data_IF_823079638058
#
_entry.id   IF_823079638058
#
_cell.length_a   1.000
_cell.length_b   1.000
_cell.length_c   1.000
_cell.angle_alpha   90.00
_cell.angle_beta   90.00
_cell.angle_gamma   90.00
#
_symmetry.space_group_name_H-M   'P 1'
#
loop_
_entity.id
_entity.type
_entity.pdbx_description
1 polymer ?
#
# COMPACT_ATOMS: atom_id res chain seq x y z
N UNK A 1 18.35 -45.00 -11.25
CA UNK A 1 19.86 -43.90 -11.38
C UNK A 1 18.53 -42.67 -11.08
N UNK A 2 18.48 -42.10 -10.19
CA UNK A 2 19.29 -42.48 -8.39
C UNK A 2 21.06 -41.79 -8.67
N UNK A 3 21.31 -40.88 -8.38
CA UNK A 3 22.38 -40.43 -7.52
C UNK A 3 23.05 -38.96 -7.73
N UNK A 4 22.18 -38.44 -6.74
CA UNK A 4 22.51 -37.55 -5.23
C UNK A 4 23.58 -37.15 -5.08
N UNK A 5 23.16 -35.67 -4.88
CA UNK A 5 24.12 -34.43 -4.86
C UNK A 5 24.94 -34.98 -3.71
N UNK A 6 26.52 -35.20 -3.37
CA UNK A 6 27.20 -35.06 -2.14
C UNK A 6 27.67 -34.28 -1.54
N UNK A 7 26.99 -34.45 -0.04
CA UNK A 7 28.11 -34.34 1.27
C UNK A 7 29.27 -33.20 1.25
N UNK A 8 29.13 -32.44 2.11
CA UNK A 8 29.93 -31.44 2.93
C UNK A 8 28.90 -30.43 3.53
N UNK A 9 28.81 -30.56 4.90
CA UNK A 9 28.51 -31.47 5.74
C UNK A 9 27.18 -31.48 6.67
N UNK A 10 27.94 -32.49 7.48
CA UNK A 10 26.72 -32.66 8.58
C UNK A 10 27.33 -32.11 9.92
N UNK A 11 25.89 -31.68 10.37
CA UNK A 11 25.90 -31.43 12.02
C UNK A 11 25.64 -30.02 12.37
N UNK A 12 24.86 -30.17 13.48
CA UNK A 12 23.81 -30.43 14.09
C UNK A 12 22.87 -29.49 15.04
N UNK A 13 21.90 -29.49 15.64
CA UNK A 13 20.81 -29.11 16.75
C UNK A 13 20.62 -27.42 16.57
N UNK A 14 19.47 -26.77 16.51
CA UNK A 14 18.53 -27.62 17.71
C UNK A 14 18.78 -26.21 18.78
N UNK A 15 18.44 -24.93 18.86
CA UNK A 15 17.62 -24.52 19.98
C UNK A 15 16.80 -23.13 19.14
N UNK A 16 15.47 -23.50 19.73
CA UNK A 16 15.17 -21.92 19.92
C UNK A 16 15.71 -21.68 21.31
N UNK A 17 16.02 -20.13 21.37
CA UNK A 17 16.22 -19.17 22.24
C UNK A 17 15.46 -17.65 21.54
N UNK A 18 14.78 -16.45 22.34
CA UNK A 18 14.17 -15.26 21.87
C UNK A 18 15.92 -14.78 21.94
N UNK A 19 16.12 -13.99 20.95
CA UNK A 19 16.72 -12.68 20.98
C UNK A 19 15.65 -11.50 21.15
N UNK A 20 16.04 -10.79 21.58
CA UNK A 20 15.55 -9.43 21.21
C UNK A 20 16.75 -9.12 21.34
N UNK A 21 16.47 -8.82 19.64
CA UNK A 21 17.57 -8.16 19.20
C UNK A 21 16.96 -6.54 19.19
N UNK A 22 18.18 -5.68 19.98
CA UNK A 22 18.04 -4.47 20.04
C UNK A 22 17.90 -3.89 18.21
N UNK A 23 17.53 -3.34 17.39
CA UNK A 23 17.48 -2.68 16.25
C UNK A 23 18.51 -1.90 16.23
N UNK A 24 19.40 -2.01 15.41
CA UNK A 24 20.34 -0.87 15.30
C UNK A 24 19.71 0.43 15.33
N UNK A 25 20.17 1.65 15.73
CA UNK A 25 19.50 2.84 15.76
C UNK A 25 19.17 3.53 14.37
N UNK A 26 19.83 2.82 13.69
CA UNK A 26 19.61 3.20 12.09
C UNK A 26 18.37 2.55 11.35
N UNK A 27 18.36 1.25 12.11
CA UNK A 27 16.66 0.76 11.39
C UNK A 27 15.86 1.34 11.91
N UNK A 28 15.64 1.73 13.28
CA UNK A 28 15.24 2.52 13.84
C UNK A 28 14.88 4.09 13.74
N UNK A 29 15.64 4.24 13.17
CA UNK A 29 15.83 5.68 12.42
C UNK A 29 15.03 5.68 11.51
N UNK A 30 15.24 4.93 10.68
CA UNK A 30 14.91 4.45 9.38
C UNK A 30 12.74 4.50 9.50
N UNK A 31 12.76 3.71 10.15
CA UNK A 31 11.32 3.12 11.12
C UNK A 31 10.48 4.98 11.86
N UNK A 32 11.72 5.77 12.40
CA UNK A 32 10.96 6.83 12.37
C UNK A 32 11.08 8.05 12.07
N UNK A 33 12.02 7.32 10.74
CA UNK A 33 11.47 8.52 9.32
C UNK A 33 10.65 8.69 8.67
N UNK A 34 9.62 6.88 8.54
CA UNK A 34 8.72 6.75 8.32
C UNK A 34 7.11 7.19 8.83
N UNK A 35 7.67 8.70 9.60
CA UNK A 35 6.29 8.83 10.23
C UNK A 35 5.86 10.12 9.02
N UNK A 36 4.45 11.04 8.89
CA UNK A 36 3.73 11.29 7.61
C UNK A 36 5.16 12.24 6.75
N UNK A 37 5.96 12.48 7.49
CA UNK A 37 6.90 13.61 6.78
C UNK A 37 7.44 13.21 5.78
N UNK A 38 7.85 12.22 5.57
CA UNK A 38 8.46 10.79 4.00
C UNK A 38 7.41 11.38 3.18
N UNK A 39 6.10 11.05 3.10
CA UNK A 39 4.89 11.02 2.13
C UNK A 39 4.62 12.52 2.05
N UNK A 40 4.96 13.43 2.69
CA UNK A 40 4.61 14.94 1.96
C UNK A 40 5.85 15.65 1.57
N UNK A 41 6.68 15.28 1.22
CA UNK A 41 8.36 15.20 0.53
C UNK A 41 8.14 15.24 -1.04
N UNK A 42 8.13 15.92 -2.07
CA UNK A 42 7.70 15.57 -3.35
C UNK A 42 6.84 16.44 -4.24
N UNK A 43 6.69 16.12 -5.39
CA UNK A 43 5.75 16.45 -6.04
C UNK A 43 4.57 15.28 -5.79
N UNK A 44 3.10 15.54 -6.56
CA UNK A 44 2.06 14.59 -5.90
C UNK A 44 2.39 12.77 -6.60
N UNK A 45 3.20 13.15 -7.64
CA UNK A 45 3.85 11.45 -8.03
C UNK A 45 4.60 10.54 -7.37
N UNK A 46 5.15 11.67 -6.55
CA UNK A 46 6.54 11.05 -5.86
C UNK A 46 5.80 10.74 -4.19
N UNK A 47 4.71 11.63 -4.10
CA UNK A 47 3.66 11.26 -2.71
C UNK A 47 3.11 9.88 -2.88
N UNK A 48 2.79 10.05 -3.86
CA UNK A 48 1.30 8.76 -4.34
C UNK A 48 2.60 7.33 -4.07
N UNK A 49 3.86 7.49 -4.69
CA UNK A 49 5.07 6.13 -4.74
C UNK A 49 5.22 5.92 -3.53
N UNK A 50 5.44 6.80 -2.61
CA UNK A 50 5.83 6.88 -1.39
C UNK A 50 4.64 5.95 -0.59
N UNK A 51 3.55 6.33 -0.54
CA UNK A 51 2.36 5.94 0.13
C UNK A 51 1.93 4.20 -0.69
N UNK A 52 2.26 4.24 -1.85
CA UNK A 52 2.41 2.31 -2.55
C UNK A 52 2.84 1.58 -1.30
N UNK A 53 4.56 2.22 -1.41
CA UNK A 53 5.66 1.59 -0.86
C UNK A 53 4.73 1.38 0.72
N UNK A 54 3.95 2.07 1.44
CA UNK A 54 3.45 2.61 2.97
C UNK A 54 2.42 1.38 2.64
N UNK A 55 1.84 1.26 1.55
CA UNK A 55 0.80 0.06 1.95
C UNK A 55 1.27 -1.16 1.49
N UNK A 56 2.12 -1.25 0.74
CA UNK A 56 2.25 -2.98 0.30
C UNK A 56 3.39 -3.19 1.90
N UNK A 57 4.04 -2.51 2.75
CA UNK A 57 4.54 -2.54 3.84
C UNK A 57 3.54 -3.21 5.16
N UNK A 58 2.42 -2.14 4.93
CA UNK A 58 1.11 -2.38 5.42
C UNK A 58 0.39 -4.56 5.25
N UNK A 59 0.55 -4.98 4.21
CA UNK A 59 -0.01 -6.17 3.69
C UNK A 59 0.99 -6.87 4.72
N UNK A 60 2.50 -6.84 4.86
CA UNK A 60 3.40 -7.48 5.35
C UNK A 60 3.05 -7.53 6.92
N UNK A 61 3.20 -6.42 7.29
CA UNK A 61 2.44 -6.10 8.49
C UNK A 61 1.19 -6.76 9.31
N UNK A 62 1.09 -7.08 8.59
CA UNK A 62 -0.92 -8.11 8.71
C UNK A 62 -0.61 -9.55 8.57
N UNK A 63 0.18 -10.09 7.79
CA UNK A 63 1.12 -11.56 7.59
C UNK A 63 1.14 -11.86 8.78
N UNK A 64 2.58 -10.94 9.31
CA UNK A 64 3.66 -11.16 10.60
C UNK A 64 2.68 -10.81 11.43
N UNK A 65 1.62 -10.07 12.03
CA UNK A 65 1.24 -9.94 13.13
C UNK A 65 1.10 -11.21 14.22
N UNK A 66 1.69 -10.83 15.36
CA UNK A 66 1.29 -12.18 16.06
C UNK A 66 -0.07 -12.17 17.18
N UNK A 67 -0.73 -13.30 16.42
CA UNK A 67 -2.19 -13.02 17.07
C UNK A 67 -3.25 -12.70 16.70
N UNK A 68 -4.45 -12.51 16.97
CA UNK A 68 -5.82 -12.15 16.72
C UNK A 68 -5.78 -10.50 16.79
N UNK A 69 -5.62 -10.20 18.20
CA UNK A 69 -5.56 -8.86 18.34
C UNK A 69 -4.56 -7.68 17.54
N UNK A 70 -3.32 -8.45 17.51
CA UNK A 70 -2.03 -7.67 16.70
C UNK A 70 -2.41 -7.67 15.29
N UNK A 71 -3.04 -8.27 15.13
CA UNK A 71 -3.48 -8.65 13.27
C UNK A 71 -4.58 -7.88 12.76
N UNK A 72 -5.99 -7.70 13.90
CA UNK A 72 -6.71 -6.61 13.73
C UNK A 72 -6.05 -5.55 13.98
N UNK A 73 -5.11 -5.11 14.41
CA UNK A 73 -4.90 -3.56 14.44
C UNK A 73 -4.13 -3.29 13.52
N UNK A 74 -3.05 -4.32 13.20
CA UNK A 74 -2.12 -4.17 11.82
C UNK A 74 -3.33 -4.03 10.31
N UNK A 75 -4.06 -4.30 10.41
CA UNK A 75 -4.92 -4.70 9.29
C UNK A 75 -6.42 -3.62 9.62
N UNK A 76 -6.68 -2.46 10.57
CA UNK A 76 -6.76 -1.67 10.98
C UNK A 76 -6.53 -0.45 10.15
N UNK A 77 -5.14 -0.53 10.55
CA UNK A 77 -3.82 0.51 10.05
C UNK A 77 -3.69 0.09 8.41
N UNK A 78 -3.35 -0.67 7.42
CA UNK A 78 -3.69 -1.09 6.35
C UNK A 78 -5.15 -0.06 5.66
N UNK A 79 -6.11 -0.51 6.34
CA UNK A 79 -7.49 -0.12 5.94
C UNK A 79 -7.05 1.32 5.21
N UNK A 80 -7.13 1.81 6.95
CA UNK A 80 -7.24 3.56 7.08
C UNK A 80 -6.12 3.86 5.97
N UNK A 81 -4.97 3.63 5.60
CA UNK A 81 -4.03 3.83 4.40
C UNK A 81 -4.60 3.66 3.13
N UNK A 82 -5.17 2.66 3.22
CA UNK A 82 -6.05 2.85 1.64
C UNK A 82 -7.11 3.73 1.41
N UNK A 83 -7.76 3.75 2.53
CA UNK A 83 -8.50 4.63 2.49
C UNK A 83 -8.65 5.78 2.50
N UNK A 84 -7.73 6.57 2.89
CA UNK A 84 -7.14 8.08 3.21
C UNK A 84 -6.62 8.04 1.37
N UNK A 85 -5.54 7.37 0.98
CA UNK A 85 -4.86 7.25 -0.13
C UNK A 85 -5.92 6.78 -1.16
N UNK A 86 -7.11 6.42 -1.51
CA UNK A 86 -8.06 6.36 -2.28
C UNK A 86 -8.76 7.40 -2.58
N UNK A 87 -9.06 8.19 -1.68
CA UNK A 87 -9.63 9.63 -1.48
C UNK A 87 -8.82 10.67 -1.95
N UNK A 88 -8.24 10.53 -1.81
CA UNK A 88 -6.71 11.71 -1.91
C UNK A 88 -6.50 11.60 -3.90
N UNK A 89 -6.52 10.30 -4.22
CA UNK A 89 -6.39 10.55 -5.89
C UNK A 89 -7.71 10.71 -6.51
N UNK A 90 -8.87 10.15 -5.66
CA UNK A 90 -10.47 10.47 -6.28
C UNK A 90 -10.65 12.06 -6.52
N UNK A 91 -10.51 12.61 -5.29
CA UNK A 91 -9.69 14.27 -5.42
C UNK A 91 -9.39 15.23 -6.02
N UNK A 92 -7.85 14.80 -6.08
CA UNK A 92 -6.59 15.47 -6.58
C UNK A 92 -6.24 15.13 -7.61
N UNK A 93 -6.54 14.18 -8.00
CA UNK A 93 -5.80 13.84 -9.40
C UNK A 93 -6.53 13.17 -10.20
N UNK A 94 -7.65 12.33 -10.09
CA UNK A 94 -8.42 12.00 -11.42
C UNK A 94 -9.51 12.36 -11.59
N UNK A 95 -9.63 13.99 -11.52
CA UNK A 95 -10.26 15.31 -12.42
C UNK A 95 -9.00 15.78 -13.02
N UNK A 96 -7.80 15.24 -13.47
CA UNK A 96 -6.95 16.01 -14.16
C UNK A 96 -6.87 15.99 -15.09
N UNK A 97 -7.37 14.48 -16.01
CA UNK A 97 -7.39 14.21 -17.10
C UNK A 97 -8.47 15.02 -18.23
N UNK A 98 -9.98 15.17 -17.17
CA UNK A 98 -10.87 16.18 -17.43
C UNK A 98 -10.61 17.50 -17.90
N UNK A 99 -9.76 18.19 -16.72
CA UNK A 99 -9.36 19.09 -17.05
C UNK A 99 -7.89 19.90 -18.11
N UNK A 100 -7.54 18.36 -18.74
CA UNK A 100 -6.42 18.91 -19.63
C UNK A 100 -7.01 18.29 -20.67
N UNK A 101 -7.69 17.44 -21.06
CA UNK A 101 -8.56 17.53 -21.81
C UNK A 101 -8.05 16.17 -22.58
N UNK A 102 -7.32 15.78 -21.99
CA UNK A 102 -6.44 14.42 -22.12
C UNK A 102 -7.07 13.33 -21.08
N UNK A 103 -7.44 12.41 -21.41
CA UNK A 103 -8.25 11.26 -20.60
C UNK A 103 -9.36 10.14 -21.30
N UNK A 104 -9.11 9.16 -21.16
CA UNK A 104 -9.70 7.82 -21.20
C UNK A 104 -10.64 7.75 -20.39
N UNK A 105 -12.12 8.28 -20.53
CA UNK A 105 -13.12 7.94 -19.54
C UNK A 105 -13.74 6.26 -19.43
N UNK A 106 -12.68 5.67 -20.73
CA UNK A 106 -13.09 4.04 -19.95
C UNK A 106 -12.00 3.64 -18.80
N UNK A 107 -10.70 4.27 -19.45
CA UNK A 107 -9.50 4.33 -18.00
C UNK A 107 -9.91 4.53 -16.88
N UNK A 108 -10.57 5.61 -16.92
CA UNK A 108 -10.76 6.86 -15.54
C UNK A 108 -12.10 5.39 -15.06
N UNK A 109 -12.94 5.40 -15.34
CA UNK A 109 -14.24 4.21 -15.14
C UNK A 109 -13.47 2.78 -14.54
N UNK A 110 -12.48 2.44 -15.10
CA UNK A 110 -12.05 1.27 -14.38
C UNK A 110 -11.08 1.26 -13.07
N UNK A 111 -10.31 2.65 -12.79
CA UNK A 111 -9.81 2.92 -11.85
C UNK A 111 -10.58 3.37 -10.52
N UNK A 112 -11.71 3.80 -11.01
CA UNK A 112 -12.55 4.17 -9.99
C UNK A 112 -13.44 2.77 -9.32
N UNK A 113 -13.67 1.49 -9.81
CA UNK A 113 -14.13 0.72 -10.10
C UNK A 113 -13.44 -0.17 -9.12
N UNK A 114 -12.05 -0.48 -9.72
CA UNK A 114 -10.89 -1.19 -9.02
C UNK A 114 -10.86 -0.41 -7.59
N UNK A 115 -10.63 0.50 -7.62
CA UNK A 115 -11.01 0.99 -5.48
C UNK A 115 -11.99 0.72 -4.70
N UNK A 116 -12.94 0.41 -5.53
CA UNK A 116 -14.48 0.65 -4.82
C UNK A 116 -14.42 -0.79 -4.93
N UNK A 117 -14.06 -1.67 -5.50
CA UNK A 117 -14.02 -3.30 -5.52
C UNK A 117 -12.90 -3.42 -4.27
N UNK A 118 -11.67 -2.77 -3.97
CA UNK A 118 -10.77 -2.89 -3.19
C UNK A 118 -11.43 -2.17 -1.37
N UNK A 119 -12.40 -1.22 -1.50
CA UNK A 119 -13.07 -1.10 -0.51
C UNK A 119 -13.91 -2.40 0.48
N UNK A 120 -14.76 -2.98 -0.88
CA UNK A 120 -15.42 -4.20 -0.33
C UNK A 120 -14.53 -5.38 0.14
N UNK A 121 -13.45 -5.49 -0.64
CA UNK A 121 -12.57 -6.20 0.05
C UNK A 121 -12.24 -6.11 1.31
N UNK A 122 -11.82 -5.44 1.62
CA UNK A 122 -11.27 -4.24 2.79
C UNK A 122 -12.61 -4.89 4.24
N UNK A 123 -13.74 -4.29 3.81
CA UNK A 123 -14.49 -4.70 4.71
C UNK A 123 -14.66 -6.49 5.18
N UNK A 124 -14.78 -6.86 3.86
CA UNK A 124 -14.77 -8.74 4.11
C UNK A 124 -13.71 -9.25 5.06
N UNK A 125 -12.86 -8.48 4.76
CA UNK A 125 -11.58 -8.81 5.25
C UNK A 125 -11.68 -8.54 7.14
N UNK A 126 -12.22 -7.74 7.40
CA UNK A 126 -12.67 -6.98 8.63
C UNK A 126 -13.36 -7.94 9.45
N UNK A 127 -14.55 -8.23 8.39
CA UNK A 127 -15.78 -9.12 8.75
C UNK A 127 -14.98 -10.46 9.50
N UNK A 128 -14.17 -10.65 8.84
CA UNK A 128 -13.59 -12.03 8.47
C UNK A 128 -12.78 -12.05 9.61
N UNK A 129 -11.85 -10.94 10.31
CA UNK A 129 -11.21 -11.03 11.11
C UNK A 129 -11.76 -10.67 12.84
N UNK A 130 -12.86 -10.40 12.58
CA UNK A 130 -13.98 -10.02 14.13
C UNK A 130 -14.77 -11.17 14.31
N UNK A 131 -15.06 -12.45 13.19
CA UNK A 131 -15.19 -13.78 13.26
C UNK A 131 -14.93 -14.55 13.49
N UNK A 132 -13.06 -14.11 13.85
CA UNK A 132 -12.23 -14.97 14.25
C UNK A 132 -11.21 -16.16 12.54
N UNK A 133 -12.12 -15.91 11.94
CA UNK A 133 -11.92 -16.86 10.66
C UNK A 133 -10.43 -16.29 10.11
N UNK A 134 -9.68 -16.61 10.34
CA UNK A 134 -7.98 -16.23 9.52
C UNK A 134 -8.01 -16.61 8.46
N UNK A 135 -8.12 -18.11 8.37
CA UNK A 135 -7.81 -18.63 6.66
C UNK A 135 -8.32 -17.81 5.43
N UNK A 136 -9.58 -17.30 6.06
CA UNK A 136 -10.57 -16.49 5.13
C UNK A 136 -10.06 -15.18 4.61
N UNK A 137 -9.52 -14.49 6.12
CA UNK A 137 -9.10 -13.46 6.30
C UNK A 137 -8.04 -13.52 5.43
N UNK A 138 -6.90 -14.09 5.60
CA UNK A 138 -5.56 -14.20 4.92
C UNK A 138 -5.49 -14.61 3.08
N UNK A 139 -6.75 -14.95 2.66
CA UNK A 139 -7.27 -15.46 1.56
C UNK A 139 -7.61 -14.10 1.11
N UNK A 140 -8.25 -13.40 1.48
CA UNK A 140 -9.07 -11.89 0.84
C UNK A 140 -8.21 -11.19 1.25
N UNK A 141 -7.12 -10.80 1.75
CA UNK A 141 -5.80 -10.07 1.98
C UNK A 141 -4.77 -10.66 0.53
N UNK A 142 -4.90 -12.05 0.83
CA UNK A 142 -3.73 -12.11 -0.91
C UNK A 142 -4.61 -11.68 -2.21
N UNK A 143 -5.97 -11.90 -2.09
CA UNK A 143 -6.72 -11.05 -3.55
C UNK A 143 -6.46 -9.51 -3.47
N UNK A 144 -7.01 -9.04 -2.94
CA UNK A 144 -6.80 -7.64 -1.97
C UNK A 144 -5.50 -6.82 -2.77
N UNK A 145 -3.83 -7.66 -2.13
CA UNK A 145 -3.02 -7.37 -2.60
C UNK A 145 -2.68 -7.55 -3.58
N UNK A 146 -2.91 -8.61 -4.40
CA UNK A 146 -2.76 -8.93 -6.16
C UNK A 146 -3.50 -8.11 -7.09
N UNK A 147 -4.57 -7.44 -6.29
CA UNK A 147 -5.61 -6.40 -6.99
C UNK A 147 -5.12 -5.42 -7.12
N UNK A 148 -4.00 -4.42 -5.87
CA UNK A 148 -3.43 -3.32 -5.65
C UNK A 148 -2.50 -3.21 -6.35
N UNK A 149 -1.69 -4.35 -6.06
CA UNK A 149 -0.54 -4.33 -7.16
C UNK A 149 -0.50 -4.19 -9.11
N UNK A 150 -1.50 -4.92 -9.39
CA UNK A 150 -2.38 -4.57 -10.53
C UNK A 150 -2.59 -3.14 -10.75
N UNK A 151 -3.18 -2.67 -9.90
CA UNK A 151 -3.71 -1.52 -9.90
C UNK A 151 -2.85 -0.28 -10.02
N UNK A 152 -1.68 -0.16 -8.84
CA UNK A 152 -0.75 0.59 -8.73
C UNK A 152 0.11 0.38 -9.81
N UNK A 153 0.65 -0.68 -10.76
CA UNK A 153 1.56 -0.93 -11.88
C UNK A 153 0.76 -0.44 -12.81
N UNK A 154 -0.91 0.20 -13.11
CA UNK A 154 -1.20 0.79 -14.46
C UNK A 154 -1.28 2.51 -13.79
N UNK A 155 -1.61 2.64 -12.98
CA UNK A 155 -1.20 3.55 -12.51
C UNK A 155 0.21 4.30 -12.70
N UNK A 156 1.64 3.69 -12.18
CA UNK A 156 3.06 4.15 -12.16
C UNK A 156 3.43 4.02 -13.52
N UNK A 157 2.85 3.43 -14.13
CA UNK A 157 3.15 3.34 -15.59
C UNK A 157 2.54 3.86 -16.81
N UNK A 158 1.53 4.18 -16.55
CA UNK A 158 0.52 4.25 -17.89
C UNK A 158 -0.22 5.81 -17.05
N UNK A 159 -1.48 6.00 -16.30
CA UNK A 159 -1.68 7.07 -15.84
C UNK A 159 -1.07 8.04 -15.35
N UNK A 160 -0.24 7.94 -14.24
CA UNK A 160 -0.23 9.19 -13.44
C UNK A 160 1.02 9.59 -14.77
N UNK A 161 2.09 9.07 -15.49
CA UNK A 161 3.19 10.00 -16.13
C UNK A 161 2.28 10.29 -17.28
N UNK A 162 1.14 10.12 -18.03
CA UNK A 162 0.66 10.95 -18.73
C UNK A 162 -0.29 12.23 -18.39
N UNK A 163 -0.66 11.96 -16.64
CA UNK A 163 -1.43 13.25 -16.29
C UNK A 163 -0.31 14.31 -15.82
N UNK A 164 1.21 13.56 -15.65
CA UNK A 164 1.86 14.63 -15.32
C UNK A 164 2.53 15.43 -16.40
N UNK A 165 2.71 14.83 -17.63
CA UNK A 165 2.96 15.51 -19.03
C UNK A 165 2.05 16.67 -19.40
N UNK A 166 0.55 16.69 -19.23
CA UNK A 166 -0.55 17.22 -19.78
C UNK A 166 -0.65 18.19 -18.76
N UNK A 167 -0.14 18.07 -17.53
CA UNK A 167 -1.17 18.63 -16.34
C UNK A 167 0.03 20.39 -16.79
N UNK A 168 1.32 20.32 -17.48
CA UNK A 168 1.48 21.41 -16.79
C UNK A 168 2.16 22.01 -15.36
N UNK A 169 3.58 23.08 -15.32
CA UNK A 169 4.17 22.81 -13.91
C UNK A 169 2.74 23.39 -13.16
N UNK A 170 1.80 24.34 -13.32
CA UNK A 170 0.66 25.46 -12.70
C UNK A 170 0.11 23.99 -11.68
N UNK A 171 -0.38 23.26 -12.66
CA UNK A 171 -1.60 22.25 -12.32
C UNK A 171 -0.94 21.02 -11.47
N UNK A 172 0.30 20.34 -12.04
CA UNK A 172 0.99 19.70 -11.07
C UNK A 172 1.57 20.09 -9.97
N UNK A 173 1.42 21.18 -9.72
CA UNK A 173 1.53 22.07 -8.54
C UNK A 173 0.16 22.29 -7.22
N UNK A 174 -0.56 22.60 -8.22
CA UNK A 174 -1.92 22.64 -7.34
C UNK A 174 -2.60 20.84 -6.98
N UNK A 175 -1.92 19.84 -8.10
CA UNK A 175 -2.26 18.32 -7.63
C UNK A 175 -1.16 18.12 -6.54
N UNK A 176 0.14 18.82 -6.09
CA UNK A 176 0.78 18.33 -5.22
C UNK A 176 0.30 18.67 -3.83
N UNK A 177 -0.29 19.72 -3.84
CA UNK A 177 -0.90 20.72 -2.37
C UNK A 177 -1.97 20.19 -2.57
N UNK A 178 -2.95 19.49 -3.01
CA UNK A 178 -4.46 19.49 -3.26
C UNK A 178 -4.21 17.50 -2.50
N UNK A 179 -3.21 16.71 -3.10
CA UNK A 179 -3.46 15.17 -2.87
C UNK A 179 -2.62 15.42 -1.49
N UNK A 180 -2.19 16.20 -0.98
CA UNK A 180 -1.04 16.00 0.56
C UNK A 180 -2.18 16.57 1.63
N UNK A 181 -3.08 17.85 1.43
CA UNK A 181 -4.13 18.18 2.18
C UNK A 181 -5.02 17.18 1.85
N UNK A 182 -6.06 16.74 1.29
CA UNK A 182 -6.68 15.50 1.22
C UNK A 182 -6.28 14.62 2.04
N UNK A 183 -5.18 13.80 1.96
CA UNK A 183 -4.51 12.14 2.60
C UNK A 183 -4.12 12.37 3.85
N UNK A 184 -3.74 14.11 4.33
CA UNK A 184 -3.85 14.79 5.60
C UNK A 184 -4.86 14.41 6.59
N UNK A 185 -5.50 15.04 5.72
CA UNK A 185 -7.30 15.31 6.44
C UNK A 185 -8.23 14.00 6.42
N UNK A 186 -7.76 12.81 5.86
CA UNK A 186 -7.97 11.37 5.89
C UNK A 186 -7.31 10.92 6.53
N UNK A 187 -6.08 11.03 7.20
CA UNK A 187 -5.32 10.22 8.11
C UNK A 187 -5.49 10.96 9.29
N UNK A 188 -6.44 11.97 9.65
CA UNK A 188 -6.10 12.82 11.08
C UNK A 188 -7.42 11.87 11.66
#
# INVERSE_FOLDING_TARGET
MDEAFSRRDLALLGAGVAAAASLPSTALAQARGSGPSGLTRGDWFAQVRAQHQAISAGFQMVRNARGPAAMKAAFKRLSTLLAAHSIAEEVALYPGPAVTGQGDQAEMRQLYEEQQMAKVMTARIDAALAMGQRDQAMTLLGQLEQALMAHVREEETQFFPALQRSAGAAMNDKMTRDFRMVFSQAMS
#
